data_IF_677079746378
#
_entry.id   IF_677079746378
#
_cell.length_a   1.000
_cell.length_b   1.000
_cell.length_c   1.000
_cell.angle_alpha   90.00
_cell.angle_beta   90.00
_cell.angle_gamma   90.00
#
_symmetry.space_group_name_H-M   'P 1'
#
loop_
_entity.id
_entity.type
_entity.pdbx_description
1 polymer ?
#
# COMPACT_ATOMS: atom_id res chain seq x y z
N UNK A 1 14.79 -21.26 -7.16
CA UNK A 1 14.17 -20.02 -7.90
C UNK A 1 14.58 -19.07 -6.82
N UNK A 2 14.94 -17.98 -7.67
CA UNK A 2 15.45 -16.52 -6.90
C UNK A 2 14.20 -15.44 -7.63
N UNK A 3 13.45 -14.92 -6.66
CA UNK A 3 12.41 -14.06 -6.53
C UNK A 3 12.89 -12.41 -6.43
N UNK A 4 12.80 -11.18 -7.55
CA UNK A 4 13.00 -9.86 -6.88
C UNK A 4 11.57 -9.53 -7.08
N UNK A 5 11.53 -8.38 -5.82
CA UNK A 5 10.77 -7.48 -6.09
C UNK A 5 10.70 -6.04 -5.47
N UNK A 6 10.06 -5.38 -5.52
CA UNK A 6 9.95 -3.67 -4.55
C UNK A 6 8.68 -3.55 -4.22
N UNK A 7 8.09 -3.14 -2.60
CA UNK A 7 7.28 -2.65 -2.42
C UNK A 7 6.46 -2.00 -3.09
N UNK A 8 6.97 -0.91 -4.13
CA UNK A 8 6.13 0.28 -4.97
C UNK A 8 6.07 -0.13 -6.43
N UNK A 9 6.34 -1.82 -6.81
CA UNK A 9 6.48 -2.59 -7.99
C UNK A 9 4.77 -3.03 -8.25
N UNK A 10 4.56 -2.72 -9.33
CA UNK A 10 3.19 -3.50 -9.64
C UNK A 10 2.96 -5.26 -9.48
N UNK A 11 3.95 -5.76 -9.28
CA UNK A 11 3.92 -7.23 -9.24
C UNK A 11 4.49 -7.29 -7.72
N UNK A 12 4.75 -6.29 -6.77
CA UNK A 12 4.82 -6.91 -5.44
C UNK A 12 4.23 -8.06 -4.90
N UNK A 13 2.69 -7.87 -4.93
CA UNK A 13 1.61 -8.83 -4.48
C UNK A 13 2.30 -10.04 -4.91
N UNK A 14 2.39 -10.21 -6.12
CA UNK A 14 2.64 -11.63 -6.70
C UNK A 14 3.98 -12.12 -6.24
N UNK A 15 4.54 -11.38 -6.30
CA UNK A 15 5.93 -11.52 -6.01
C UNK A 15 5.78 -12.47 -4.64
N UNK A 16 5.54 -11.70 -3.38
CA UNK A 16 4.97 -12.43 -2.31
C UNK A 16 4.02 -13.49 -2.39
N UNK A 17 3.42 -13.79 -2.82
CA UNK A 17 2.73 -14.52 -2.95
C UNK A 17 2.94 -16.00 -4.35
N UNK A 18 4.09 -15.94 -5.15
CA UNK A 18 4.56 -16.85 -5.43
C UNK A 18 5.84 -17.40 -4.49
N UNK A 19 6.42 -16.35 -3.55
CA UNK A 19 6.89 -16.89 -2.55
C UNK A 19 6.53 -17.98 -1.74
N UNK A 20 5.29 -17.90 -1.40
CA UNK A 20 4.71 -18.55 -0.25
C UNK A 20 4.23 -19.96 -0.87
N UNK A 21 3.55 -19.71 -2.38
CA UNK A 21 3.05 -21.24 -3.29
C UNK A 21 4.48 -21.96 -3.21
N UNK A 22 5.66 -21.30 -3.59
CA UNK A 22 6.73 -22.35 -4.20
C UNK A 22 8.10 -22.93 -3.27
N UNK A 23 7.63 -21.72 -2.15
CA UNK A 23 8.83 -22.42 -1.16
C UNK A 23 7.86 -23.98 -0.59
N UNK A 24 6.67 -23.89 -0.68
CA UNK A 24 5.88 -25.07 0.01
C UNK A 24 5.98 -26.47 -0.91
N UNK A 25 6.16 -25.62 -2.13
CA UNK A 25 5.75 -27.10 -3.21
C UNK A 25 6.81 -27.83 -4.08
N UNK A 26 8.15 -26.57 -4.17
CA UNK A 26 9.20 -27.30 -4.93
C UNK A 26 10.20 -28.05 -3.80
N UNK A 27 11.39 -28.68 -4.66
CA UNK A 27 12.08 -29.50 -3.70
C UNK A 27 13.53 -28.16 -3.12
N UNK A 28 14.05 -27.19 -4.72
CA UNK A 28 14.68 -26.67 -4.28
C UNK A 28 15.31 -25.25 -4.00
N UNK A 29 16.07 -24.48 -3.02
CA UNK A 29 15.76 -23.36 -2.32
C UNK A 29 14.83 -22.37 -3.45
N UNK A 30 14.12 -21.77 -2.47
CA UNK A 30 13.42 -20.29 -2.53
C UNK A 30 13.44 -19.14 -2.62
N UNK A 31 14.57 -18.46 -2.87
CA UNK A 31 14.82 -16.93 -2.72
C UNK A 31 14.13 -15.99 -3.13
N UNK A 32 13.83 -14.82 -2.02
CA UNK A 32 12.66 -13.77 -2.33
C UNK A 32 14.01 -12.67 -1.43
N UNK A 33 14.32 -11.27 -2.56
CA UNK A 33 14.35 -10.01 -2.13
C UNK A 33 13.47 -9.15 -2.88
N UNK A 34 13.27 -8.12 -1.32
CA UNK A 34 12.21 -7.18 -1.60
C UNK A 34 12.77 -5.71 -1.44
N UNK A 35 13.19 -4.69 -2.33
CA UNK A 35 13.50 -3.45 -2.07
C UNK A 35 12.50 -2.43 -1.77
N UNK A 36 12.75 -0.67 -1.75
CA UNK A 36 11.48 -0.15 -2.08
C UNK A 36 11.48 0.50 -3.29
N UNK A 37 11.74 -0.74 -4.30
CA UNK A 37 11.98 -0.09 -5.61
C UNK A 37 10.72 -0.01 -6.26
N UNK A 38 10.41 0.88 -7.35
CA UNK A 38 8.99 0.76 -8.40
C UNK A 38 9.78 -0.78 -9.91
N UNK A 39 9.23 -0.60 -10.27
CA UNK A 39 9.23 -1.53 -11.91
C UNK A 39 10.89 -1.39 -12.25
N UNK A 40 11.28 -2.59 -12.40
CA UNK A 40 13.10 -2.91 -12.76
C UNK A 40 13.93 -1.42 -12.36
N UNK A 41 13.76 -1.31 -10.84
CA UNK A 41 14.51 0.21 -10.63
C UNK A 41 15.56 0.12 -10.07
N UNK A 42 15.79 -1.49 -9.50
CA UNK A 42 16.56 -1.91 -8.50
C UNK A 42 17.77 -1.29 -8.07
N UNK A 43 18.76 -0.45 -9.24
CA UNK A 43 19.84 -0.35 -8.97
C UNK A 43 19.45 1.75 -8.55
N UNK A 44 18.40 1.64 -8.37
CA UNK A 44 17.83 3.09 -7.63
C UNK A 44 17.51 3.39 -6.20
N UNK A 45 17.80 4.20 -5.84
CA UNK A 45 17.60 4.43 -3.97
C UNK A 45 16.52 5.32 -3.98
N UNK A 46 15.38 5.94 -5.01
CA UNK A 46 14.70 7.32 -4.42
C UNK A 46 13.43 6.48 -5.60
N UNK A 47 12.10 6.66 -5.39
CA UNK A 47 11.14 6.64 -6.31
C UNK A 47 9.97 7.42 -5.35
N UNK A 48 9.97 8.40 -6.82
CA UNK A 48 8.41 9.18 -6.26
C UNK A 48 9.10 10.68 -5.56
N UNK A 49 8.61 11.01 -4.32
CA UNK A 49 9.21 12.29 -3.70
C UNK A 49 10.12 12.04 -2.73
N UNK A 50 10.69 10.79 -2.83
CA UNK A 50 11.18 9.79 -1.54
C UNK A 50 12.44 9.04 -2.01
N UNK A 51 13.37 9.57 -0.88
CA UNK A 51 14.80 9.02 -0.98
C UNK A 51 14.81 7.68 0.05
N UNK A 52 14.94 6.72 -0.38
CA UNK A 52 15.42 5.06 0.93
C UNK A 52 16.40 5.01 1.21
N UNK A 53 17.60 5.87 0.91
CA UNK A 53 19.32 5.82 1.49
C UNK A 53 20.02 4.94 0.07
N UNK A 54 21.23 5.38 -0.15
CA UNK A 54 22.04 5.01 -1.18
C UNK A 54 21.82 3.35 -0.90
N UNK A 55 22.09 2.78 0.34
CA UNK A 55 22.05 1.31 0.26
C UNK A 55 20.90 0.68 0.09
N UNK A 56 19.56 1.06 -0.32
CA UNK A 56 18.43 0.89 -0.72
C UNK A 56 18.93 0.28 -2.30
N UNK A 57 19.74 0.68 -3.17
CA UNK A 57 20.37 0.17 -4.43
C UNK A 57 20.61 -0.62 -4.61
N UNK A 58 20.98 -1.67 -5.15
CA UNK A 58 21.54 -2.43 -5.70
C UNK A 58 22.70 -2.29 -6.60
N UNK A 59 24.27 -2.06 -6.58
CA UNK A 59 24.86 -0.82 -7.21
C UNK A 59 25.08 -1.27 -8.20
N UNK A 60 25.38 -2.62 -7.79
CA UNK A 60 25.60 -3.66 -9.58
C UNK A 60 25.03 -4.75 -9.40
N UNK A 61 24.15 -4.22 -10.60
CA UNK A 61 23.08 -5.33 -11.14
C UNK A 61 23.43 -6.53 -11.65
N UNK A 62 24.42 -6.31 -12.50
CA UNK A 62 25.44 -7.52 -13.25
C UNK A 62 25.59 -8.57 -12.40
N UNK A 63 26.89 -7.84 -11.82
CA UNK A 63 27.76 -8.70 -10.80
C UNK A 63 26.53 -9.92 -9.69
N UNK A 64 25.60 -8.66 -8.94
CA UNK A 64 24.29 -9.49 -8.37
C UNK A 64 24.16 -10.59 -8.73
N UNK A 65 23.71 -10.30 -10.27
CA UNK A 65 22.69 -11.37 -10.50
C UNK A 65 23.84 -12.61 -11.10
N UNK A 66 25.03 -12.46 -11.38
CA UNK A 66 26.04 -13.30 -11.79
C UNK A 66 26.31 -14.07 -10.86
N UNK A 67 26.15 -13.57 -9.51
CA UNK A 67 26.35 -14.19 -7.86
C UNK A 67 25.42 -15.41 -8.02
N UNK A 68 24.63 -15.05 -8.51
CA UNK A 68 23.30 -16.83 -8.50
C UNK A 68 23.83 -17.68 -9.70
N UNK A 69 23.88 -16.56 -10.81
CA UNK A 69 23.87 -18.05 -11.93
C UNK A 69 24.78 -18.81 -11.92
N UNK A 70 26.40 -18.19 -11.50
CA UNK A 70 27.56 -18.76 -11.04
C UNK A 70 27.53 -19.73 -10.49
N UNK A 71 26.72 -19.72 -9.04
CA UNK A 71 26.43 -20.63 -8.38
C UNK A 71 25.45 -21.90 -9.23
N UNK A 72 24.48 -21.56 -9.40
CA UNK A 72 23.58 -22.71 -10.00
C UNK A 72 23.76 -23.39 -11.10
N UNK A 73 24.65 -22.72 -11.99
CA UNK A 73 25.06 -23.29 -13.58
C UNK A 73 26.43 -23.49 -13.32
N UNK A 74 27.29 -22.82 -13.03
CA UNK A 74 28.95 -23.29 -12.85
C UNK A 74 29.41 -23.49 -11.77
N UNK A 75 28.78 -23.80 -10.62
CA UNK A 75 29.13 -24.41 -9.46
C UNK A 75 30.14 -23.75 -8.52
N UNK A 76 29.99 -22.35 -9.06
CA UNK A 76 31.29 -21.56 -8.13
C UNK A 76 30.91 -21.19 -6.98
N UNK A 77 32.31 -21.72 -5.56
CA UNK A 77 31.67 -20.82 -4.77
C UNK A 77 31.25 -19.21 -4.72
N UNK A 78 30.29 -18.88 -4.23
CA UNK A 78 29.61 -17.57 -4.70
C UNK A 78 28.38 -17.15 -2.91
N UNK A 79 28.41 -15.96 -3.06
CA UNK A 79 27.68 -15.32 -2.05
C UNK A 79 26.36 -16.16 -1.95
N UNK A 80 25.99 -16.79 -2.60
CA UNK A 80 24.74 -17.86 -2.35
C UNK A 80 24.47 -18.74 -1.12
N UNK A 81 24.01 -18.35 0.19
CA UNK A 81 23.55 -19.19 1.20
C UNK A 81 24.90 -19.11 2.18
N UNK A 82 25.94 -18.25 1.81
CA UNK A 82 26.96 -17.58 2.80
C UNK A 82 26.64 -15.84 3.64
N UNK A 83 26.62 -15.34 2.61
CA UNK A 83 26.90 -13.74 1.99
C UNK A 83 25.59 -12.99 2.09
N UNK A 84 25.52 -11.58 2.25
CA UNK A 84 24.46 -10.93 1.86
C UNK A 84 24.39 -10.44 -0.02
N UNK A 85 23.51 -10.97 -0.85
CA UNK A 85 21.77 -10.65 -0.17
C UNK A 85 21.08 -12.11 0.08
N UNK A 86 22.16 -12.97 -0.05
CA UNK A 86 21.47 -14.52 -0.33
C UNK A 86 21.88 -15.20 1.32
N UNK A 87 22.39 -14.79 2.33
CA UNK A 87 22.18 -15.65 3.26
C UNK A 87 21.26 -15.94 4.08
N UNK A 88 20.34 -15.38 3.92
CA UNK A 88 18.83 -16.17 3.98
C UNK A 88 18.01 -16.15 2.66
N UNK A 89 17.00 -17.12 3.06
CA UNK A 89 16.08 -17.46 1.98
C UNK A 89 15.42 -15.70 1.70
N UNK A 90 14.92 -14.88 2.88
CA UNK A 90 13.99 -13.37 2.42
C UNK A 90 15.12 -12.60 3.15
N UNK A 91 14.80 -11.62 1.93
CA UNK A 91 15.77 -10.46 2.57
C UNK A 91 14.86 -9.10 1.84
N UNK A 92 14.66 -8.44 3.01
CA UNK A 92 13.76 -7.50 2.98
C UNK A 92 14.53 -5.99 3.36
N UNK A 93 14.00 -5.19 2.29
CA UNK A 93 14.08 -3.63 2.87
C UNK A 93 12.98 -3.14 3.40
N UNK A 94 13.61 -3.11 5.35
CA UNK A 94 12.45 -2.54 5.91
C UNK A 94 12.50 -1.11 5.89
N UNK A 95 11.61 -0.01 5.12
CA UNK A 95 11.99 1.65 4.90
C UNK A 95 11.52 2.10 6.45
N UNK A 96 11.67 3.52 6.15
CA UNK A 96 11.24 4.03 7.83
C UNK A 96 11.76 4.62 8.85
N UNK A 97 13.22 4.07 9.01
CA UNK A 97 14.09 4.42 9.57
C UNK A 97 14.68 6.22 9.56
N UNK A 98 14.46 6.38 8.35
CA UNK A 98 15.38 8.15 8.05
C UNK A 98 14.45 9.09 9.16
N UNK A 99 15.17 10.57 9.07
CA UNK A 99 15.02 11.38 9.97
C UNK A 99 14.07 11.84 9.85
N UNK A 100 13.39 12.22 8.33
CA UNK A 100 12.65 13.15 7.16
C UNK A 100 13.29 14.43 6.79
N UNK A 101 14.84 14.37 7.39
CA UNK A 101 15.22 15.42 6.35
C UNK A 101 14.76 16.11 5.10
N UNK A 102 14.96 17.25 4.15
CA UNK A 102 15.10 17.13 2.60
C UNK A 102 16.51 16.66 2.34
N UNK A 103 16.42 16.05 0.94
CA UNK A 103 17.45 16.01 0.58
C UNK A 103 18.17 17.23 -0.50
N UNK A 104 19.70 17.34 -0.74
CA UNK A 104 20.09 18.85 -1.84
C UNK A 104 18.52 18.38 -3.07
N UNK A 105 18.24 17.27 -3.56
CA UNK A 105 17.64 16.80 -4.44
C UNK A 105 16.07 17.50 -4.36
N UNK A 106 15.67 17.55 -3.10
CA UNK A 106 14.79 18.30 -2.80
C UNK A 106 13.30 16.81 -2.20
N UNK A 107 14.00 16.04 -1.93
CA UNK A 107 13.41 14.46 -1.39
C UNK A 107 13.19 14.35 -0.20
N UNK A 108 11.96 13.78 0.18
CA UNK A 108 11.94 13.34 1.44
C UNK A 108 12.91 11.94 2.03
N UNK A 109 13.50 12.12 2.95
CA UNK A 109 14.81 11.48 3.62
C UNK A 109 13.73 9.96 4.91
N UNK A 110 13.16 9.49 3.78
CA UNK A 110 12.32 8.37 4.71
C UNK A 110 13.31 7.25 5.15
N UNK A 111 14.45 6.81 4.41
CA UNK A 111 15.64 6.24 4.50
C UNK A 111 14.98 4.51 4.94
N UNK A 112 15.87 3.76 5.84
CA UNK A 112 15.53 2.49 5.99
C UNK A 112 16.59 1.46 5.91
N UNK A 113 16.51 -0.07 6.14
CA UNK A 113 17.97 -0.87 6.18
C UNK A 113 17.75 -2.09 5.52
N UNK A 114 18.27 -2.92 5.09
CA UNK A 114 17.86 -4.62 4.74
C UNK A 114 18.12 -5.43 6.35
N UNK A 115 17.26 -6.33 5.98
CA UNK A 115 17.05 -7.23 6.62
C UNK A 115 16.85 -8.61 6.45
N UNK A 116 17.52 -9.41 6.80
CA UNK A 116 17.78 -10.91 7.03
C UNK A 116 16.82 -11.66 7.20
N UNK A 117 15.52 -12.09 6.79
CA UNK A 117 14.63 -13.50 7.13
C UNK A 117 14.49 -14.57 6.72
N UNK A 118 14.43 -15.43 7.56
CA UNK A 118 13.83 -17.25 7.29
C UNK A 118 12.82 -17.15 6.12
N UNK A 119 11.79 -16.59 6.17
CA UNK A 119 10.69 -16.79 6.04
C UNK A 119 9.30 -15.76 5.73
N UNK A 120 8.96 -15.37 4.56
CA UNK A 120 7.51 -14.61 4.70
C UNK A 120 5.68 -15.47 4.26
N UNK A 121 5.04 -15.11 4.91
CA UNK A 121 5.12 -14.01 6.30
C UNK A 121 6.04 -14.23 6.98
N UNK A 122 6.29 -13.24 8.24
CA UNK A 122 7.58 -13.40 8.87
C UNK A 122 6.23 -14.35 10.34
N UNK A 123 6.95 -15.28 10.96
CA UNK A 123 5.80 -16.05 11.69
C UNK A 123 5.48 -15.30 12.99
N UNK A 124 6.79 -14.37 13.27
CA UNK A 124 6.35 -13.42 14.51
C UNK A 124 5.61 -11.98 14.20
N UNK A 125 4.69 -12.07 12.99
CA UNK A 125 3.49 -11.22 12.77
C UNK A 125 2.57 -11.40 13.92
N UNK A 126 2.18 -10.14 14.13
CA UNK A 126 0.88 -9.68 15.19
C UNK A 126 -0.22 -9.00 14.01
N UNK A 127 -0.81 -9.88 13.32
CA UNK A 127 -1.95 -8.96 12.82
C UNK A 127 -2.78 -8.44 13.55
N UNK A 128 -3.09 -7.10 13.61
CA UNK A 128 -3.00 -6.22 14.63
C UNK A 128 -4.17 -5.49 14.20
N UNK A 129 -5.52 -5.34 14.38
CA UNK A 129 -6.64 -4.83 14.04
C UNK A 129 -6.98 -2.94 14.48
N UNK A 130 -6.63 -2.13 13.28
CA UNK A 130 -6.73 -0.92 13.88
C UNK A 130 -8.60 -0.48 13.23
N UNK A 131 -9.32 -0.05 14.43
CA UNK A 131 -10.76 0.30 14.07
C UNK A 131 -10.47 1.49 13.60
N UNK A 132 -11.56 1.74 12.75
CA UNK A 132 -12.30 3.50 12.57
C UNK A 132 -12.93 3.69 13.56
N UNK A 133 -13.30 5.16 13.44
CA UNK A 133 -14.12 5.72 14.37
C UNK A 133 -15.05 6.85 14.40
N UNK A 134 -16.00 7.14 14.59
CA UNK A 134 -16.74 8.44 14.13
C UNK A 134 -15.98 9.81 14.29
N UNK A 135 -14.93 10.21 14.95
CA UNK A 135 -14.40 11.28 15.36
C UNK A 135 -12.98 11.39 14.05
N UNK A 136 -13.22 10.28 13.12
CA UNK A 136 -12.10 9.90 11.78
C UNK A 136 -10.47 9.64 12.94
N UNK A 137 -10.82 8.94 14.10
CA UNK A 137 -9.40 8.22 14.66
C UNK A 137 -9.83 7.00 14.23
N UNK A 138 -8.36 6.57 13.83
CA UNK A 138 -8.22 4.87 14.25
C UNK A 138 -7.16 4.74 15.42
N UNK A 139 -7.59 3.39 16.10
CA UNK A 139 -7.10 2.62 16.99
C UNK A 139 -7.32 1.10 17.70
N UNK A 140 -6.34 0.67 18.20
CA UNK A 140 -6.85 -0.63 18.38
C UNK A 140 -8.06 -1.19 19.06
N UNK A 141 -8.51 0.08 20.12
CA UNK A 141 -9.68 -0.44 20.71
C UNK A 141 -11.01 -0.59 19.63
N UNK A 142 -11.68 -1.46 19.88
CA UNK A 142 -13.10 -1.60 19.26
C UNK A 142 -14.06 -0.64 19.62
N UNK A 143 -14.95 -0.29 18.30
CA UNK A 143 -15.78 1.14 18.84
C UNK A 143 -16.82 0.92 19.50
N UNK A 144 -16.91 1.80 20.56
CA UNK A 144 -18.18 1.35 21.29
C UNK A 144 -19.50 1.93 21.23
N UNK A 145 -19.86 2.73 19.90
CA UNK A 145 -21.18 3.32 19.62
C UNK A 145 -21.68 2.59 18.81
N UNK A 146 -23.03 2.60 19.67
CA UNK A 146 -24.38 1.59 19.15
C UNK A 146 -24.67 2.18 17.29
N UNK A 147 -24.29 2.98 16.89
CA UNK A 147 -24.80 3.35 15.92
C UNK A 147 -23.84 4.60 15.72
N UNK A 148 -23.05 4.30 14.18
CA UNK A 148 -21.73 5.24 13.77
C UNK A 148 -21.74 4.72 12.05
N UNK A 149 -21.86 5.60 11.15
CA UNK A 149 -21.10 5.82 9.94
C UNK A 149 -20.43 6.92 9.32
N UNK A 150 -20.11 6.84 8.13
CA UNK A 150 -19.80 8.06 7.28
C UNK A 150 -20.04 7.78 5.95
N UNK A 151 -20.88 9.08 5.79
CA UNK A 151 -21.42 9.35 3.67
C UNK A 151 -19.81 9.41 3.16
N UNK A 152 -20.07 8.84 2.01
CA UNK A 152 -19.31 9.82 0.62
C UNK A 152 -20.19 9.52 -0.25
N UNK A 153 -19.40 10.33 -1.44
CA UNK A 153 -20.33 10.46 -3.04
C UNK A 153 -19.04 9.53 -4.10
N UNK A 154 -19.07 8.77 -4.37
CA UNK A 154 -18.41 8.62 -5.58
C UNK A 154 -18.69 9.03 -6.95
N UNK A 155 -18.21 10.18 -7.93
CA UNK A 155 -19.07 10.68 -8.73
C UNK A 155 -17.08 10.14 -10.19
N UNK A 156 -17.91 9.57 -11.11
CA UNK A 156 -17.36 8.98 -12.46
C UNK A 156 -16.65 10.34 -12.80
N UNK A 157 -17.35 11.36 -13.08
CA UNK A 157 -16.83 12.60 -13.95
C UNK A 157 -15.88 13.40 -12.61
N UNK A 158 -15.60 13.15 -11.19
CA UNK A 158 -14.89 13.67 -10.77
C UNK A 158 -13.76 13.02 -9.91
N UNK A 159 -13.02 11.75 -10.51
CA UNK A 159 -12.57 10.63 -9.61
C UNK A 159 -11.29 11.41 -8.86
N UNK A 160 -11.06 10.47 -7.65
CA UNK A 160 -10.17 10.75 -6.59
C UNK A 160 -8.21 10.46 -7.40
N UNK A 161 -8.08 11.51 -7.65
CA UNK A 161 -6.15 10.97 -8.27
C UNK A 161 -5.86 10.10 -7.90
N UNK A 162 -4.80 9.28 -8.64
CA UNK A 162 -3.79 8.36 -8.06
C UNK A 162 -2.67 9.43 -8.14
N UNK A 163 -2.27 8.65 -6.98
CA UNK A 163 -0.81 9.91 -6.80
C UNK A 163 0.37 8.78 -5.80
N UNK A 164 1.18 8.13 -6.80
CA UNK A 164 2.45 7.06 -6.56
C UNK A 164 1.68 5.87 -6.19
N UNK A 165 2.46 5.02 -5.53
CA UNK A 165 1.84 3.60 -5.31
C UNK A 165 2.67 2.64 -6.36
N UNK A 166 1.86 1.39 -6.36
CA UNK A 166 2.72 0.19 -6.87
C UNK A 166 2.15 0.15 -8.33
N UNK A 167 2.74 1.37 -9.28
CA UNK A 167 2.80 1.26 -10.82
C UNK A 167 3.67 0.70 -11.32
N UNK A 168 3.41 0.43 -12.60
CA UNK A 168 4.69 0.15 -13.33
C UNK A 168 5.31 0.55 -14.79
N UNK A 169 3.75 1.24 -15.34
CA UNK A 169 3.86 1.71 -16.77
C UNK A 169 2.44 3.09 -16.96
N UNK A 170 3.13 4.16 -17.23
CA UNK A 170 2.24 5.13 -17.63
C UNK A 170 2.96 6.39 -18.33
N UNK A 171 3.88 6.23 -18.73
CA UNK A 171 4.46 7.14 -19.91
C UNK A 171 4.04 9.13 -18.67
N UNK A 172 4.74 8.77 -18.09
CA UNK A 172 3.92 9.97 -17.02
C UNK A 172 2.94 10.87 -16.78
N UNK A 173 1.81 9.78 -17.57
CA UNK A 173 -0.19 10.03 -16.86
C UNK A 173 0.39 9.19 -15.31
N UNK A 174 0.88 8.13 -14.85
CA UNK A 174 1.18 7.59 -13.79
C UNK A 174 2.06 7.43 -12.80
N UNK A 175 1.75 8.54 -11.38
CA UNK A 175 3.32 8.40 -10.38
C UNK A 175 3.34 7.03 -10.03
N UNK A 176 4.36 7.18 -10.17
CA UNK A 176 5.21 5.66 -9.65
C UNK A 176 6.11 5.91 -8.19
N UNK A 177 5.83 4.91 -7.16
CA UNK A 177 6.78 4.79 -5.75
C UNK A 177 5.98 5.85 -4.78
N UNK A 178 6.73 6.61 -3.59
CA UNK A 178 6.45 6.96 -2.85
C UNK A 178 5.90 8.84 -3.08
N UNK A 179 4.90 9.19 -3.08
CA UNK A 179 5.01 10.61 -3.07
C UNK A 179 3.74 11.37 -1.92
N UNK A 180 4.18 12.34 -2.43
CA UNK A 180 3.02 13.19 -1.04
C UNK A 180 1.79 13.20 -1.15
N UNK A 181 0.48 12.75 -0.62
CA UNK A 181 -1.08 12.41 -1.53
C UNK A 181 -1.20 14.12 -1.19
N UNK A 182 -0.64 14.74 -2.44
CA UNK A 182 -1.26 16.60 -2.52
C UNK A 182 -0.99 16.43 -4.10
N UNK A 183 -1.78 17.01 -4.49
CA UNK A 183 -1.40 17.66 -5.74
C UNK A 183 -0.62 18.92 -6.27
N UNK A 184 -0.45 18.92 -7.65
CA UNK A 184 0.31 20.29 -8.02
C UNK A 184 0.61 19.73 -9.40
N UNK A 185 1.54 20.38 -10.00
CA UNK A 185 1.84 19.96 -11.54
C UNK A 185 2.20 18.81 -12.22
N UNK A 186 2.71 17.97 -11.06
CA UNK A 186 2.90 16.56 -11.14
C UNK A 186 1.89 15.83 -11.08
N UNK A 187 0.68 16.37 -10.77
CA UNK A 187 -0.70 15.36 -11.27
C UNK A 187 -1.47 16.65 -12.07
N UNK A 188 -1.74 15.64 -13.25
CA UNK A 188 -2.31 16.33 -14.60
C UNK A 188 -4.16 16.62 -14.19
N UNK A 189 -4.34 15.57 -13.45
CA UNK A 189 -6.13 15.27 -13.09
C UNK A 189 -5.95 16.21 -11.69
N UNK A 190 -5.33 16.74 -11.05
CA UNK A 190 -5.33 17.62 -10.17
C UNK A 190 -4.26 18.31 -9.27
N UNK A 191 -4.09 19.70 -10.21
CA UNK A 191 -2.99 20.39 -10.64
C UNK A 191 -2.65 21.21 -9.51
N UNK A 192 -4.10 21.57 -8.30
CA UNK A 192 -3.51 22.23 -7.18
C UNK A 192 -2.74 21.89 -5.67
N UNK A 193 -2.30 22.31 -5.54
CA UNK A 193 -1.39 21.90 -4.36
C UNK A 193 -2.07 21.66 -3.20
N UNK A 194 -3.12 21.21 -2.60
CA UNK A 194 -4.47 20.01 -1.89
C UNK A 194 -3.83 19.16 -1.61
N UNK A 195 -4.17 18.59 -0.59
CA UNK A 195 -4.16 17.41 -0.55
C UNK A 195 -5.21 16.71 -0.76
N UNK A 196 -5.36 15.22 -0.86
CA UNK A 196 -5.98 14.15 -1.29
C UNK A 196 -7.17 14.33 0.02
N UNK A 197 -7.07 14.35 1.09
CA UNK A 197 -7.27 14.29 2.16
C UNK A 197 -8.77 15.41 2.50
N UNK A 198 -8.23 16.49 1.25
CA UNK A 198 -9.32 17.98 1.64
C UNK A 198 -10.49 17.33 0.53
N UNK A 199 -10.19 16.08 0.02
CA UNK A 199 -11.28 16.15 -1.34
C UNK A 199 -12.73 15.51 0.03
N UNK A 200 -14.36 15.94 -0.38
CA UNK A 200 -15.24 15.28 0.41
C UNK A 200 -15.24 13.88 0.18
N UNK A 201 -14.83 13.24 -1.14
CA UNK A 201 -15.08 11.71 -1.61
C UNK A 201 -13.84 11.17 -1.18
N UNK A 202 -12.68 11.82 -0.39
CA UNK A 202 -12.17 10.73 0.48
C UNK A 202 -12.38 10.89 1.98
N UNK A 203 -12.77 9.49 2.62
CA UNK A 203 -12.83 9.72 4.28
C UNK A 203 -10.98 9.04 4.56
N UNK A 204 -10.95 9.93 6.05
CA UNK A 204 -9.62 9.72 6.47
C UNK A 204 -9.93 9.16 8.20
N UNK A 205 -8.89 8.39 8.13
CA UNK A 205 -9.13 7.91 9.26
C UNK A 205 -7.48 7.96 9.41
N UNK A 206 -6.98 8.65 10.80
CA UNK A 206 -5.57 8.20 11.42
C UNK A 206 -5.91 7.96 13.09
N UNK A 207 -4.59 8.03 13.02
CA UNK A 207 -4.02 7.54 14.50
C UNK A 207 -3.41 9.16 15.20
N UNK A 208 -3.94 9.16 16.78
CA UNK A 208 -3.10 9.86 17.24
C UNK A 208 -1.79 9.89 16.77
N UNK A 209 -0.99 10.78 16.85
CA UNK A 209 0.83 10.91 16.97
C UNK A 209 1.43 9.62 17.78
N UNK A 210 1.94 8.78 17.22
CA UNK A 210 2.52 7.48 17.61
C UNK A 210 3.29 8.19 18.66
N UNK A 211 2.73 7.37 19.88
CA UNK A 211 3.73 7.18 21.18
C UNK A 211 5.14 6.39 20.90
N UNK A 212 5.71 5.52 20.02
CA UNK A 212 6.56 4.53 19.90
C UNK A 212 6.61 4.57 18.38
N UNK A 213 7.29 3.81 17.90
CA UNK A 213 7.65 3.26 16.35
C UNK A 213 6.65 2.17 16.37
N UNK A 214 6.07 1.80 15.06
CA UNK A 214 5.40 1.18 14.61
C UNK A 214 5.54 0.58 13.52
N UNK A 215 6.37 -0.88 13.30
CA UNK A 215 6.68 -1.58 12.52
C UNK A 215 5.97 -2.44 11.56
N UNK A 216 5.14 -2.55 10.11
CA UNK A 216 4.21 -2.93 9.89
C UNK A 216 5.42 -3.70 8.53
N UNK A 217 5.12 -5.04 8.71
CA UNK A 217 5.99 -5.77 7.38
C UNK A 217 4.91 -7.03 7.31
N UNK A 218 4.11 -6.81 6.09
CA UNK A 218 3.81 -7.82 5.85
C UNK A 218 2.47 -7.57 4.46
N UNK A 219 1.75 -8.29 4.70
CA UNK A 219 0.09 -8.31 3.72
C UNK A 219 -1.11 -7.42 4.60
N UNK A 220 -1.22 -6.51 3.92
CA UNK A 220 -2.46 -5.49 4.67
C UNK A 220 -3.69 -6.37 4.04
N UNK A 221 -4.57 -6.02 4.64
CA UNK A 221 -5.97 -5.55 4.63
C UNK A 221 -7.12 -4.98 5.16
N UNK A 222 -7.97 -4.30 4.20
CA UNK A 222 -9.03 -3.63 5.07
C UNK A 222 -10.42 -4.32 5.26
N UNK A 223 -10.82 -4.62 6.30
CA UNK A 223 -12.15 -5.13 6.23
C UNK A 223 -12.82 -3.91 6.83
N UNK A 224 -13.97 -4.09 5.85
CA UNK A 224 -15.02 -2.91 6.39
C UNK A 224 -16.85 -3.41 5.57
N UNK A 225 -17.35 -2.41 6.70
CA UNK A 225 -18.96 -2.93 6.15
C UNK A 225 -19.37 -1.46 5.44
N UNK A 226 -20.26 -1.56 4.37
CA UNK A 226 -20.81 -1.17 3.38
C UNK A 226 -21.53 -0.11 2.67
N UNK A 227 -22.42 0.06 2.98
CA UNK A 227 -23.56 0.49 1.82
C UNK A 227 -23.38 0.89 0.47
N UNK A 228 -24.06 0.62 -0.76
CA UNK A 228 -24.13 2.10 -1.85
C UNK A 228 -25.54 1.91 -1.78
N UNK A 229 -25.79 3.41 -2.74
CA UNK A 229 -26.62 3.40 -3.49
C UNK A 229 -27.36 3.24 -5.25
N UNK A 230 -25.89 2.53 -5.19
CA UNK A 230 -25.54 2.02 -6.62
C UNK A 230 -26.05 0.19 -7.16
N UNK A 231 -26.11 -0.47 -8.07
CA UNK A 231 -25.68 -1.38 -8.27
C UNK A 231 -24.38 -2.38 -8.20
N UNK A 232 -23.39 -1.52 -8.31
CA UNK A 232 -21.97 -1.54 -8.17
C UNK A 232 -21.54 -0.62 -8.15
N UNK A 233 -19.84 0.10 -7.53
CA UNK A 233 -19.57 0.80 -7.39
C UNK A 233 -18.01 0.41 -6.75
N UNK A 234 -16.87 0.61 -6.96
CA UNK A 234 -15.75 0.61 -6.44
C UNK A 234 -15.53 0.98 -5.27
N UNK A 235 -14.55 0.22 -4.07
CA UNK A 235 -14.15 0.59 -2.85
C UNK A 235 -12.58 0.76 -2.83
N UNK A 236 -11.40 1.96 -2.63
CA UNK A 236 -10.27 2.03 -2.52
C UNK A 236 -9.97 2.41 -1.16
N UNK A 237 -8.41 2.11 -0.72
CA UNK A 237 -8.13 2.23 0.43
C UNK A 237 -6.47 2.51 0.32
N UNK A 238 -5.72 3.37 0.83
CA UNK A 238 -4.64 3.90 0.93
C UNK A 238 -4.27 3.74 2.50
N UNK A 239 -3.07 3.24 2.19
CA UNK A 239 -1.71 3.50 4.07
C UNK A 239 -1.38 4.30 3.66
N UNK A 240 -0.92 5.51 4.68
CA UNK A 240 -0.49 6.57 4.91
C UNK A 240 0.37 6.78 6.15
N UNK A 241 1.78 7.05 5.37
CA UNK A 241 2.65 7.58 6.84
C UNK A 241 2.72 8.87 7.02
N UNK A 242 2.35 9.77 8.14
CA UNK A 242 1.74 10.71 7.99
C UNK A 242 3.10 11.46 8.91
N UNK A 243 3.76 12.06 8.15
CA UNK A 243 4.79 12.98 8.76
C UNK A 243 4.46 14.06 9.47
N UNK A 244 4.65 14.86 10.67
CA UNK A 244 4.79 15.74 11.29
C UNK A 244 5.24 16.64 10.54
N UNK A 245 4.49 18.04 10.51
CA UNK A 245 4.95 19.66 9.97
C UNK A 245 6.74 19.75 10.62
N UNK A 246 7.81 19.67 9.77
CA UNK A 246 9.19 20.09 10.19
C UNK A 246 9.55 21.45 9.22
N UNK A 247 10.97 22.02 9.78
CA UNK A 247 11.45 23.25 9.00
C UNK A 247 11.62 23.24 7.70
N UNK A 248 11.38 21.93 6.93
CA UNK A 248 11.89 21.32 5.41
C UNK A 248 10.55 21.05 4.58
N UNK A 249 9.39 20.47 5.55
CA UNK A 249 7.94 20.03 4.76
C UNK A 249 7.10 21.17 6.63
N UNK A 250 7.08 22.39 6.58
CA UNK A 250 5.90 22.67 7.08
C UNK A 250 4.28 22.18 7.22
N UNK A 251 4.01 21.91 6.15
CA UNK A 251 2.62 21.19 6.18
C UNK A 251 2.55 19.80 6.26
N UNK A 252 3.75 18.81 6.90
CA UNK A 252 3.74 17.89 6.71
C UNK A 252 3.86 17.12 5.38
N UNK A 253 4.13 15.59 5.37
CA UNK A 253 4.47 15.06 4.35
C UNK A 253 3.02 14.07 4.82
N UNK A 254 2.27 13.45 3.56
CA UNK A 254 1.05 12.45 3.18
C UNK A 254 1.69 11.20 2.39
N UNK A 255 3.26 10.12 3.32
CA UNK A 255 3.37 9.59 2.20
C UNK A 255 2.86 8.49 2.02
N UNK A 256 2.39 8.13 0.84
CA UNK A 256 1.88 6.92 0.34
C UNK A 256 2.94 5.80 0.30
N UNK A 257 2.11 4.89 1.29
CA UNK A 257 2.57 3.36 1.52
C UNK A 257 2.16 2.19 0.70
N UNK A 258 1.10 2.30 0.45
CA UNK A 258 0.46 1.47 -0.44
C UNK A 258 -0.99 1.25 -0.49
N UNK A 259 -1.50 1.07 -1.92
CA UNK A 259 -2.81 1.09 -1.58
C UNK A 259 -3.51 -0.45 -2.56
N UNK A 260 -5.12 -0.31 -2.81
CA UNK A 260 -5.76 -1.33 -3.06
C UNK A 260 -7.18 -0.64 -4.20
N UNK A 261 -7.85 -2.03 -4.07
CA UNK A 261 -9.22 -1.43 -4.95
C UNK A 261 -9.90 -2.93 -4.80
N UNK A 262 -11.33 -2.65 -4.42
CA UNK A 262 -12.34 -3.71 -4.42
C UNK A 262 -13.50 -3.27 -5.24
N UNK A 263 -13.62 -4.21 -6.52
CA UNK A 263 -15.08 -3.06 -7.36
C UNK A 263 -16.47 -4.16 -6.34
N UNK A 264 -17.10 -3.67 -6.11
CA UNK A 264 -18.09 -4.54 -5.29
C UNK A 264 -19.15 -5.39 -6.23
N UNK A 265 -19.32 -5.60 -7.54
CA UNK A 265 -19.61 -6.74 -8.21
C UNK A 265 -19.01 -8.13 -8.04
N UNK A 266 -17.49 -7.73 -7.43
CA UNK A 266 -16.72 -9.06 -7.56
C UNK A 266 -16.61 -9.46 -5.88
N UNK A 267 -17.44 -9.30 -5.29
CA UNK A 267 -16.66 -9.04 -3.73
C UNK A 267 -16.73 -10.19 -2.71
N UNK A 268 -17.63 -11.21 -3.61
CA UNK A 268 -17.84 -12.53 -3.17
C UNK A 268 -17.52 -13.91 -4.14
N UNK A 269 -16.35 -13.37 -5.31
CA UNK A 269 -15.74 -13.61 -5.97
C UNK A 269 -14.73 -13.16 -7.24
N UNK A 270 -13.94 -13.55 -7.30
CA UNK A 270 -12.87 -12.76 -8.47
C UNK A 270 -13.24 -13.43 -9.91
N UNK A 271 -14.23 -14.13 -10.29
CA UNK A 271 -14.45 -14.65 -11.47
C UNK A 271 -16.69 -14.48 -11.95
N UNK A 272 -16.79 -14.45 -10.59
CA UNK A 272 -18.30 -14.38 -11.10
C UNK A 272 -19.28 -12.75 -10.47
N UNK A 273 -19.86 -12.29 -11.30
CA UNK A 273 -20.03 -10.71 -10.79
C UNK A 273 -21.38 -11.23 -9.72
N UNK A 274 -21.36 -10.60 -8.53
CA UNK A 274 -22.74 -10.69 -8.19
C UNK A 274 -23.22 -9.01 -7.74
N UNK A 275 -24.11 -8.65 -8.55
CA UNK A 275 -24.45 -6.83 -8.00
C UNK A 275 -24.88 -6.68 -6.51
N UNK A 276 -24.64 -5.17 -6.13
CA UNK A 276 -25.35 -5.17 -4.88
C UNK A 276 -26.52 -4.55 -4.95
N UNK A 277 -27.16 -4.86 -4.07
CA UNK A 277 -28.87 -4.06 -3.25
C UNK A 277 -28.86 -2.84 -2.97
N UNK A 278 -28.89 -1.96 -3.56
CA UNK A 278 -29.04 -0.72 -3.07
C UNK A 278 -29.71 -0.69 -1.66
N UNK A 279 -28.29 0.55 -0.62
CA UNK A 279 -29.12 0.15 0.65
C UNK A 279 -28.69 -1.00 1.46
N UNK A 280 -28.63 -2.04 1.02
CA UNK A 280 -27.64 -3.23 1.83
C UNK A 280 -26.28 -3.27 2.22
N UNK A 281 -26.35 -3.81 3.47
CA UNK A 281 -24.89 -3.66 4.41
C UNK A 281 -23.97 -5.20 4.01
N UNK A 282 -23.52 -4.63 3.41
CA UNK A 282 -22.24 -6.15 2.84
C UNK A 282 -21.02 -5.57 3.86
N UNK A 283 -20.66 -6.88 4.13
CA UNK A 283 -18.78 -7.51 4.76
C UNK A 283 -18.08 -7.71 3.82
N UNK A 284 -16.91 -6.26 3.76
CA UNK A 284 -16.27 -6.22 2.10
C UNK A 284 -14.71 -6.78 2.88
N UNK A 285 -14.08 -6.89 1.70
CA UNK A 285 -12.39 -6.56 2.43
C UNK A 285 -11.31 -5.79 0.62
N UNK A 286 -10.66 -5.33 1.42
CA UNK A 286 -9.51 -4.96 0.25
C UNK A 286 -8.17 -5.10 0.42
N UNK A 287 -7.98 -5.62 -0.66
CA UNK A 287 -6.01 -6.27 -0.33
C UNK A 287 -5.14 -5.34 -0.65
N UNK A 288 -4.94 -5.01 0.39
CA UNK A 288 -3.06 -3.68 0.30
C UNK A 288 -1.98 -4.51 -0.53
N UNK A 289 -1.15 -3.95 -1.23
CA UNK A 289 -0.02 -4.63 -1.64
C UNK A 289 0.83 -4.32 -0.18
N UNK A 290 1.96 -5.76 -0.18
CA UNK A 290 2.79 -6.02 1.04
C UNK A 290 3.77 -4.87 1.04
N UNK A 291 4.09 -4.43 2.15
CA UNK A 291 5.31 -3.92 2.64
C UNK A 291 5.87 -3.91 3.68
N UNK A 292 7.00 -3.14 3.64
CA UNK A 292 8.09 -3.10 5.25
C UNK A 292 8.53 -1.77 5.54
N UNK A 293 7.49 -1.19 6.35
CA UNK A 293 7.78 -0.14 6.70
C UNK A 293 7.38 0.07 8.70
N UNK A 294 8.61 1.19 8.87
CA UNK A 294 8.41 1.81 10.67
C UNK A 294 7.83 3.03 10.60
N UNK A 295 6.57 2.68 11.08
CA UNK A 295 6.02 4.21 11.45
C UNK A 295 6.76 4.79 12.30
N UNK A 296 7.41 6.11 12.55
CA UNK A 296 8.07 6.53 13.06
C UNK A 296 7.23 7.07 14.14
N UNK A 297 7.53 7.33 15.96
CA UNK A 297 7.10 8.04 16.70
C UNK A 297 6.98 9.49 16.41
N UNK A 298 5.40 9.79 16.24
CA UNK A 298 5.42 11.44 16.10
C UNK A 298 4.56 11.67 14.69
N UNK A 299 4.70 10.59 14.10
CA UNK A 299 3.85 10.11 12.67
C UNK A 299 2.54 9.88 12.88
N UNK A 300 1.48 9.32 11.81
CA UNK A 300 0.28 8.93 11.87
C UNK A 300 -0.08 8.09 11.42
N UNK A 301 -0.55 7.20 11.46
CA UNK A 301 -1.02 5.64 10.86
C UNK A 301 -2.37 6.14 9.98
N UNK A 302 -2.41 6.84 8.81
CA UNK A 302 -3.72 7.29 8.13
C UNK A 302 -4.02 5.90 7.35
N UNK A 303 -5.40 5.57 7.33
CA UNK A 303 -5.96 5.30 6.05
C UNK A 303 -7.28 6.00 5.63
N UNK A 304 -7.18 6.20 4.24
CA UNK A 304 -8.01 6.65 3.41
C UNK A 304 -8.62 5.89 2.73
N UNK A 305 -10.09 6.21 2.45
CA UNK A 305 -10.94 5.36 2.08
C UNK A 305 -11.30 6.31 0.87
N UNK A 306 -11.96 5.60 -0.15
CA UNK A 306 -12.76 6.27 -1.50
C UNK A 306 -13.55 5.47 -2.52
N UNK A 307 -13.92 5.75 -3.56
CA UNK A 307 -14.80 5.49 -4.43
C UNK A 307 -14.10 5.31 -5.76
N UNK A 308 -12.57 5.47 -5.99
CA UNK A 308 -11.82 5.80 -7.42
C UNK A 308 -10.57 6.06 -7.01
N UNK A 309 -9.44 5.48 -7.53
CA UNK A 309 -8.28 5.79 -7.79
C UNK A 309 -7.17 6.23 -9.25
N UNK A 310 -7.55 6.83 -9.44
CA UNK A 310 -8.02 7.38 -11.42
C UNK A 310 -6.71 7.53 -11.56
N UNK A 311 -5.45 7.70 -12.65
CA UNK A 311 -5.79 6.33 -13.74
C UNK A 311 -4.90 5.34 -13.44
N UNK A 312 -4.71 4.72 -12.10
CA UNK A 312 -4.62 3.78 -11.86
C UNK A 312 -5.58 2.31 -12.01
N UNK A 313 -6.47 2.61 -11.58
CA UNK A 313 -7.48 1.87 -11.47
C UNK A 313 -8.63 2.61 -12.71
N UNK A 314 -9.31 1.64 -13.66
CA UNK A 314 -10.43 2.26 -14.09
C UNK A 314 -11.47 3.29 -13.54
N UNK A 315 -12.25 3.83 -13.86
CA UNK A 315 -13.75 4.31 -12.93
C UNK A 315 -14.91 3.59 -13.18
N UNK A 316 -14.95 3.09 -12.07
CA UNK A 316 -16.69 2.21 -12.16
C UNK A 316 -17.81 3.68 -12.53
N UNK A 317 -18.63 2.98 -13.73
CA UNK A 317 -19.56 3.76 -13.99
C UNK A 317 -20.67 3.79 -13.10
N UNK A 318 -20.51 3.13 -11.98
CA UNK A 318 -21.51 2.81 -10.59
C UNK A 318 -22.89 2.64 -11.32
N UNK A 319 -23.31 1.58 -12.23
CA UNK A 319 -24.43 1.39 -13.08
C UNK A 319 -24.81 0.09 -12.64
N UNK A 320 -24.09 -1.24 -12.80
CA UNK A 320 -24.32 -2.19 -12.61
C UNK A 320 -23.84 -2.44 -14.36
N UNK A 321 -23.54 -2.16 -15.53
CA UNK A 321 -23.62 -2.33 -16.99
C UNK A 321 -22.54 -2.99 -17.10
N UNK A 322 -21.98 -3.51 -17.85
CA UNK A 322 -20.55 -4.51 -18.25
C UNK A 322 -19.82 -2.98 -18.33
N UNK A 323 -18.19 -3.30 -17.62
CA UNK A 323 -17.18 -3.13 -17.91
C UNK A 323 -16.56 -2.43 -19.24
N UNK A 324 -16.00 -1.25 -19.31
CA UNK A 324 -15.64 -0.54 -20.71
C UNK A 324 -17.15 -0.97 -21.97
N UNK A 325 -18.26 -1.21 -21.94
CA UNK A 325 -19.34 -0.81 -22.67
C UNK A 325 -20.61 -0.45 -21.85
N UNK A 326 -20.51 0.13 -20.84
CA UNK A 326 -21.17 1.24 -20.37
C UNK A 326 -21.60 2.28 -20.47
N UNK A 327 -23.12 2.60 -20.82
CA UNK A 327 -23.40 3.95 -21.78
C UNK A 327 -23.67 5.25 -20.97
N UNK A 328 -23.92 5.24 -19.96
CA UNK A 328 -24.03 6.15 -18.70
C UNK A 328 -22.77 5.85 -17.88
N UNK A 329 -22.60 6.57 -16.52
CA UNK A 329 -22.45 7.04 -15.68
C UNK A 329 -23.26 7.45 -14.55
N UNK A 330 -22.99 7.09 -13.49
CA UNK A 330 -23.94 7.64 -12.26
C UNK A 330 -23.55 7.95 -11.06
N UNK A 331 -23.90 8.84 -10.32
CA UNK A 331 -22.95 9.29 -8.69
C UNK A 331 -23.29 7.77 -8.02
N UNK A 332 -22.73 7.47 -7.20
CA UNK A 332 -22.99 6.78 -6.03
C UNK A 332 -22.74 7.15 -4.57
N UNK A 333 -23.84 7.14 -3.74
CA UNK A 333 -23.79 7.47 -2.16
C UNK A 333 -23.45 6.33 -1.57
N UNK A 334 -22.31 6.44 -1.16
CA UNK A 334 -21.58 5.06 -0.64
C UNK A 334 -21.67 5.37 0.88
N UNK A 335 -21.83 4.43 1.74
CA UNK A 335 -21.44 4.63 3.72
C UNK A 335 -20.64 3.56 3.63
N UNK A 336 -19.74 4.15 4.85
CA UNK A 336 -19.00 3.15 5.37
C UNK A 336 -19.51 2.78 7.15
N UNK A 337 -19.20 1.85 7.69
CA UNK A 337 -20.04 1.72 8.92
C UNK A 337 -18.72 1.90 9.85
N UNK A 338 -18.60 1.84 11.20
CA UNK A 338 -17.78 2.01 11.81
C UNK A 338 -18.67 1.55 13.56
N UNK A 339 -19.29 1.04 13.65
CA UNK A 339 -20.00 0.72 14.93
C UNK A 339 -20.14 -0.37 15.31
N UNK A 340 -20.13 -0.44 16.73
CA UNK A 340 -19.65 -1.99 17.76
C UNK A 340 -19.99 -3.13 16.99
N UNK A 341 -20.79 -2.89 16.03
CA UNK A 341 -21.19 -4.37 15.22
C UNK A 341 -20.75 -4.52 13.98
N UNK A 342 -20.42 -3.50 13.63
CA UNK A 342 -19.77 -3.29 11.96
C UNK A 342 -18.40 -2.66 12.53
N UNK A 343 -17.43 -3.10 12.91
CA UNK A 343 -15.95 -2.57 13.44
C UNK A 343 -14.94 -2.32 12.06
N UNK A 344 -15.44 -1.41 10.92
CA UNK A 344 -14.54 -1.50 10.19
C UNK A 344 -12.94 -0.98 10.62
N UNK A 345 -12.32 -1.88 9.78
CA UNK A 345 -10.87 -1.73 10.28
C UNK A 345 -9.76 -2.60 9.31
N UNK A 346 -8.17 -1.23 9.14
CA UNK A 346 -7.04 -1.94 8.95
C UNK A 346 -6.84 -2.99 9.18
N UNK A 347 -6.09 -4.30 9.16
CA UNK A 347 -5.48 -5.41 9.73
C UNK A 347 -4.04 -5.03 9.10
N UNK A 348 -3.33 -4.86 10.34
CA UNK A 348 -1.84 -4.38 9.89
C UNK A 348 -1.04 -5.56 10.39
N UNK A 349 -0.21 -6.30 9.70
CA UNK A 349 1.02 -6.94 10.24
C UNK A 349 2.05 -6.13 10.97
N UNK A 350 2.05 -6.40 11.90
CA UNK A 350 2.47 -5.89 13.29
C UNK A 350 3.70 -6.69 13.60
N UNK A 351 5.06 -5.96 13.64
CA UNK A 351 6.33 -6.62 13.99
C UNK A 351 6.44 -6.38 15.70
N UNK A 352 6.77 -6.95 16.68
CA UNK A 352 7.03 -7.06 18.09
C UNK A 352 8.32 -6.78 17.80
N UNK A 353 8.72 -5.25 18.80
CA UNK A 353 10.18 -4.66 19.01
C UNK A 353 10.91 -6.04 20.22
N UNK A 354 11.73 -5.84 19.63
CA UNK A 354 12.53 -6.59 20.34
C UNK A 354 12.68 -8.60 20.44
N UNK A 355 12.64 -8.61 18.82
CA UNK A 355 12.41 -9.98 18.36
C UNK A 355 13.97 -10.30 17.77
#
# INVERSE_FOLDING_TARGET
>A
VYLVGGWYDSWGVNTTENYMALSKTIKGPVYMIMGPWIHGQQGNYSHGQVSFGNDAAIPDLLAWRMEWYDHWIKDKKTAVGNEDPFKTNVRIFVMGTGDGHMTEDSLLTHGGYWRNENEWPLERTQYTPYYFHANGSVSAEKPAQRISSTDFVSDPDDPVPSIGGNTSSGGGILLQGAWDQKGGDHVWNWPLPIPLSARNDVLVFQTEPLQENVEVTGEIRVKFWATSSSLDTDFTAKLVDVYPPSADYPGGFDMNIGDGIMRARYRDSRTEENLMNPGEVYEMEIRLYPTSNVFKKGHRIRVDLSGSNFPRFDVNPNTGEPLNDNRRTMKAVNTIYHDRNRPSHILLPVIPAGS
#
